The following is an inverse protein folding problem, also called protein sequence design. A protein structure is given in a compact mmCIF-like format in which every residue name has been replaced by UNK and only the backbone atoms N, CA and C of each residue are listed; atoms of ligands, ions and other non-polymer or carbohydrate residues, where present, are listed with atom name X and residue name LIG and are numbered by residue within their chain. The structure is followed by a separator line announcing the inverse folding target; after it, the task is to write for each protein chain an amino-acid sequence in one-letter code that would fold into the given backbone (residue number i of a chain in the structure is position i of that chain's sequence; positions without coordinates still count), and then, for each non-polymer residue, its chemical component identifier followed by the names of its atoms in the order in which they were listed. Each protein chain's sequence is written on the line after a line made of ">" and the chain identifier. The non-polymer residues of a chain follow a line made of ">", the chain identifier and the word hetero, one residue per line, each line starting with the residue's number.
data_IF_601027497097
#
_entry.id   IF_601027497097
#
_cell.length_a   1.000
_cell.length_b   1.000
_cell.length_c   1.000
_cell.angle_alpha   90.00
_cell.angle_beta   90.00
_cell.angle_gamma   90.00
#
_symmetry.space_group_name_H-M   'P 1'
#
loop_
_entity.id
_entity.type
_entity.pdbx_description
1 polymer ?
#
# COMPACT_ATOMS: atom_id res chain seq x y z
N UNK A 1 -4.78 24.67 7.12
CA UNK A 1 -5.81 23.58 6.74
C UNK A 1 -6.01 24.66 5.42
N UNK A 2 -6.68 24.21 4.64
CA UNK A 2 -7.06 25.06 3.70
C UNK A 2 -8.41 24.70 3.40
N UNK A 3 -9.32 25.83 3.65
CA UNK A 3 -10.97 25.73 2.79
C UNK A 3 -11.70 25.95 1.80
N UNK A 4 -12.23 25.17 1.07
CA UNK A 4 -12.75 25.73 -0.35
C UNK A 4 -13.89 26.29 0.36
N UNK A 5 -14.38 26.95 -0.92
CA UNK A 5 -16.38 27.19 -0.70
C UNK A 5 -16.85 26.20 -0.09
N UNK A 6 -18.06 26.95 1.12
CA UNK A 6 -18.81 25.88 1.61
C UNK A 6 -20.12 26.44 1.48
N UNK A 7 -21.06 25.93 2.50
CA UNK A 7 -22.78 26.80 2.56
C UNK A 7 -23.22 25.99 3.94
N UNK A 8 -24.07 26.93 4.44
CA UNK A 8 -24.61 26.70 5.55
C UNK A 8 -26.25 26.46 5.17
N UNK A 9 -26.93 25.42 5.16
CA UNK A 9 -28.21 24.80 4.32
C UNK A 9 -29.12 25.09 6.02
N UNK A 10 -28.46 25.41 6.80
CA UNK A 10 -29.32 25.68 8.10
C UNK A 10 -30.36 27.31 8.09
N UNK A 11 -29.24 28.09 7.21
CA UNK A 11 -29.59 29.44 7.12
C UNK A 11 -29.35 30.30 5.92
N UNK A 12 -29.24 29.07 5.01
CA UNK A 12 -29.12 29.78 3.14
C UNK A 12 -28.36 30.86 3.17
N UNK A 13 -27.22 30.56 3.41
CA UNK A 13 -25.74 31.54 3.02
C UNK A 13 -25.02 30.57 2.86
N UNK A 14 -23.61 31.29 2.25
CA UNK A 14 -22.03 30.39 2.01
C UNK A 14 -21.36 30.26 3.00
N UNK A 15 -21.62 31.82 4.22
CA UNK A 15 -20.78 31.41 5.48
C UNK A 15 -20.86 30.20 6.07
N UNK A 16 -20.66 29.39 5.83
CA UNK A 16 -20.65 27.93 6.58
C UNK A 16 -19.90 28.00 8.74
N UNK A 17 -20.37 29.01 9.13
CA UNK A 17 -19.71 28.84 10.89
C UNK A 17 -20.50 28.10 11.24
N UNK A 18 -19.13 27.26 12.41
CA UNK A 18 -19.49 26.08 13.54
C UNK A 18 -19.64 27.27 14.34
N UNK A 19 -20.85 27.34 15.36
CA UNK A 19 -21.64 27.55 16.13
C UNK A 19 -22.00 26.41 17.47
N UNK A 20 -21.08 25.70 17.63
CA UNK A 20 -21.74 24.39 18.41
C UNK A 20 -19.80 23.77 18.46
N UNK A 21 -19.08 23.91 17.77
CA UNK A 21 -17.74 22.83 18.13
C UNK A 21 -17.54 21.70 17.70
N UNK A 22 -18.85 20.88 17.20
CA UNK A 22 -18.89 19.65 16.41
C UNK A 22 -17.95 19.19 15.02
N UNK A 23 -18.42 19.97 14.80
CA UNK A 23 -18.06 20.56 12.72
C UNK A 23 -16.42 20.67 13.36
N UNK A 24 -16.03 21.59 13.89
CA UNK A 24 -14.95 21.94 13.25
C UNK A 24 -13.59 20.81 14.48
N UNK A 25 -14.55 20.10 15.43
CA UNK A 25 -13.65 18.95 16.27
C UNK A 25 -13.40 17.81 15.05
N UNK A 26 -14.50 17.55 14.38
CA UNK A 26 -14.57 16.75 13.16
C UNK A 26 -13.86 16.84 11.60
N UNK A 27 -13.93 18.03 11.38
CA UNK A 27 -12.98 19.03 10.39
C UNK A 27 -11.42 18.46 11.12
N UNK A 28 -11.16 18.94 12.00
CA UNK A 28 -9.61 19.02 12.93
C UNK A 28 -8.85 17.31 12.46
N UNK A 29 -9.88 16.65 12.93
CA UNK A 29 -9.68 14.98 12.42
C UNK A 29 -9.14 14.41 11.65
N UNK A 30 -9.57 15.36 10.49
CA UNK A 30 -9.60 15.18 9.03
C UNK A 30 -8.61 15.55 8.44
N UNK A 31 -7.95 16.96 9.00
CA UNK A 31 -7.30 18.28 7.72
C UNK A 31 -6.75 19.00 8.82
N UNK A 32 -6.83 18.96 10.33
CA UNK A 32 -5.45 19.92 10.99
C UNK A 32 -4.53 20.16 10.77
N UNK A 33 -3.91 21.50 10.74
CA UNK A 33 -2.35 22.11 10.27
C UNK A 33 -2.09 21.23 11.29
N UNK A 34 -0.92 20.57 10.54
CA UNK A 34 -0.04 19.73 11.32
C UNK A 34 1.78 20.54 10.78
N UNK A 35 2.50 19.63 12.38
CA UNK A 35 3.83 20.04 11.30
C UNK A 35 4.09 21.63 11.93
N UNK A 36 3.52 22.33 12.93
CA UNK A 36 3.51 23.68 13.39
C UNK A 36 4.08 23.62 15.25
N UNK A 37 4.60 22.51 15.57
CA UNK A 37 5.16 22.27 16.58
C UNK A 37 3.41 22.75 17.75
N UNK A 38 2.93 22.80 17.29
CA UNK A 38 1.26 23.18 18.08
C UNK A 38 0.62 22.44 18.52
N UNK A 39 -0.47 21.62 18.89
CA UNK A 39 -1.60 21.39 19.60
C UNK A 39 -1.71 19.72 18.93
N UNK A 40 -2.44 19.11 17.91
CA UNK A 40 -2.46 17.54 17.20
C UNK A 40 -2.91 17.58 15.76
N UNK A 41 -2.61 16.94 14.94
CA UNK A 41 -2.64 16.37 13.50
C UNK A 41 -4.04 16.21 13.19
N UNK A 42 -3.86 15.98 11.47
CA UNK A 42 -5.28 16.11 11.11
C UNK A 42 -4.62 14.41 10.29
N UNK A 43 -5.25 13.16 10.15
CA UNK A 43 -4.93 12.27 9.40
C UNK A 43 -4.62 12.51 7.78
N UNK A 44 -5.20 13.53 7.19
CA UNK A 44 -4.89 14.01 5.20
C UNK A 44 -5.20 15.66 6.09
N UNK A 45 -3.77 16.00 6.67
CA UNK A 45 -3.45 17.08 7.00
C UNK A 45 -3.05 18.35 5.78
N UNK A 46 -2.86 17.57 4.17
CA UNK A 46 -2.68 18.31 3.24
C UNK A 46 -4.23 18.70 2.50
N UNK A 47 -5.31 18.29 2.65
CA UNK A 47 -6.60 17.77 2.43
C UNK A 47 -6.99 19.25 2.36
N UNK A 48 -7.75 19.45 1.58
CA UNK A 48 -8.42 20.67 1.29
C UNK A 48 -10.17 20.47 2.11
N UNK A 49 -10.71 21.25 2.83
CA UNK A 49 -12.05 21.00 3.04
C UNK A 49 -13.32 22.24 2.54
N UNK A 50 -14.25 21.65 2.39
CA UNK A 50 -15.50 22.14 1.80
C UNK A 50 -16.33 21.77 2.94
N UNK A 51 -16.85 22.88 3.99
CA UNK A 51 -17.68 22.79 5.09
C UNK A 51 -19.04 23.34 4.62
N UNK A 52 -19.86 22.01 4.88
CA UNK A 52 -21.03 22.02 4.58
C UNK A 52 -22.15 21.81 5.93
N UNK A 53 -22.86 22.80 6.27
CA UNK A 53 -23.80 22.84 7.51
C UNK A 53 -25.02 22.75 7.18
N UNK A 54 -24.94 21.08 7.73
CA UNK A 54 -26.44 20.81 7.91
C UNK A 54 -27.04 20.38 9.21
N UNK A 55 -26.26 20.87 10.31
CA UNK A 55 -26.96 21.02 11.63
C UNK A 55 -26.83 22.04 12.22
N UNK A 56 -28.13 22.61 12.63
CA UNK A 56 -28.11 23.80 13.67
C UNK A 56 -27.39 23.70 15.20
N UNK A 57 -27.15 24.95 15.64
CA UNK A 57 -25.99 25.18 17.38
C UNK A 57 -26.70 23.87 18.14
N UNK A 58 -28.13 23.40 18.05
CA UNK A 58 -28.21 22.74 19.08
C UNK A 58 -28.03 21.08 18.30
N UNK A 59 -27.76 21.12 17.44
CA UNK A 59 -26.58 19.42 16.91
C UNK A 59 -27.94 18.50 15.80
N UNK A 60 -29.20 19.45 15.58
CA UNK A 60 -30.55 18.84 14.69
C UNK A 60 -30.48 19.55 13.57
N UNK A 61 -31.30 18.66 12.70
CA UNK A 61 -31.00 19.18 10.76
C UNK A 61 -32.34 18.28 10.75
N UNK A 62 -32.24 18.66 9.19
CA UNK A 62 -33.65 18.16 8.81
C UNK A 62 -32.32 17.11 6.99
N UNK A 63 -33.29 16.12 7.32
CA UNK A 63 -33.04 15.10 5.82
C UNK A 63 -33.39 15.47 4.76
N UNK A 64 -33.84 16.57 4.57
CA UNK A 64 -33.98 17.43 3.22
C UNK A 64 -32.47 18.26 3.12
N UNK A 65 -32.26 18.98 3.94
CA UNK A 65 -30.84 19.54 4.05
C UNK A 65 -29.53 18.85 3.98
N UNK A 66 -29.51 17.98 4.70
CA UNK A 66 -28.56 16.88 4.67
C UNK A 66 -28.69 16.11 3.16
N UNK A 67 -29.75 15.25 2.44
CA UNK A 67 -29.68 15.13 1.19
C UNK A 67 -29.19 16.05 0.29
N UNK A 68 -29.53 17.52 -0.05
CA UNK A 68 -29.08 18.76 -0.45
C UNK A 68 -27.72 18.45 -0.83
N UNK A 69 -26.89 18.94 0.67
CA UNK A 69 -25.80 19.21 0.69
C UNK A 69 -24.97 17.74 -0.06
N UNK A 70 -25.27 16.77 0.50
CA UNK A 70 -24.57 15.41 -0.52
C UNK A 70 -24.68 15.82 -2.01
N UNK A 71 -25.68 16.02 -2.28
CA UNK A 71 -25.83 16.28 -4.05
C UNK A 71 -24.99 17.91 -4.33
N UNK A 72 -24.88 18.77 -3.38
CA UNK A 72 -24.14 19.97 -3.67
C UNK A 72 -23.04 19.67 -3.88
N UNK A 73 -22.41 18.60 -2.47
CA UNK A 73 -20.77 18.08 -2.42
C UNK A 73 -20.89 17.76 -4.07
N UNK A 74 -21.05 16.62 -4.33
CA UNK A 74 -21.08 15.65 -5.21
C UNK A 74 -20.61 16.83 -6.49
N UNK A 75 -21.99 17.85 -6.62
CA UNK A 75 -21.82 18.59 -8.03
C UNK A 75 -20.38 19.58 -8.48
N UNK A 76 -20.26 19.91 -6.73
CA UNK A 76 -18.42 20.16 -6.54
C UNK A 76 -17.37 19.08 -6.72
N UNK A 77 -17.52 17.74 -7.31
CA UNK A 77 -16.48 16.65 -7.83
C UNK A 77 -15.66 16.41 -6.09
N UNK A 78 -16.25 16.71 -5.07
CA UNK A 78 -15.24 16.19 -3.69
C UNK A 78 -15.31 14.81 -4.18
N UNK A 79 -13.72 14.41 -3.22
CA UNK A 79 -13.26 12.98 -2.84
C UNK A 79 -14.17 12.57 -2.03
N UNK A 80 -14.35 12.93 -1.08
CA UNK A 80 -15.07 11.99 0.28
C UNK A 80 -15.90 13.17 0.74
N UNK A 81 -16.92 12.51 1.21
CA UNK A 81 -18.04 13.47 1.89
C UNK A 81 -18.19 12.58 3.93
N UNK A 82 -17.47 13.10 4.46
CA UNK A 82 -17.99 12.20 5.87
C UNK A 82 -19.39 13.33 6.30
N UNK A 83 -20.37 12.60 7.29
CA UNK A 83 -21.26 12.49 7.57
C UNK A 83 -21.28 11.92 9.26
N UNK A 84 -20.86 12.80 10.12
CA UNK A 84 -20.78 12.15 11.72
C UNK A 84 -22.02 12.96 12.52
N UNK A 85 -23.22 12.75 11.47
CA UNK A 85 -24.76 12.40 12.04
C UNK A 85 -25.18 11.62 11.58
N UNK A 86 -26.43 11.31 12.67
CA UNK A 86 -27.35 9.95 12.42
C UNK A 86 -28.60 10.58 12.94
N UNK A 87 -29.50 9.57 12.19
CA UNK A 87 -31.16 9.89 12.41
C UNK A 87 -31.73 7.93 12.24
N UNK A 88 -32.85 8.40 13.11
CA UNK A 88 -33.98 6.87 13.44
C UNK A 88 -34.52 5.95 11.84
N UNK A 89 -34.23 7.06 11.19
CA UNK A 89 -35.52 6.49 9.96
C UNK A 89 -34.77 6.51 8.44
N UNK A 90 -34.84 5.53 7.65
CA UNK A 90 -34.91 5.41 6.24
C UNK A 90 -35.88 6.85 5.88
N UNK A 91 -35.07 6.85 4.38
CA UNK A 91 -35.67 8.26 3.31
C UNK A 91 -35.35 8.24 1.82
N UNK A 92 -36.08 7.99 0.81
CA UNK A 92 -36.11 7.67 -0.40
C UNK A 92 -35.12 9.00 -0.77
N UNK A 93 -35.54 10.21 -0.22
CA UNK A 93 -34.74 11.48 -0.50
C UNK A 93 -33.24 11.31 -0.02
N UNK A 94 -32.42 10.50 0.77
CA UNK A 94 -31.38 10.47 1.16
C UNK A 94 -30.79 9.22 0.53
N UNK A 95 -31.31 8.27 0.37
CA UNK A 95 -30.76 6.99 -0.14
C UNK A 95 -30.57 7.26 -1.87
N UNK A 96 -31.11 8.25 -2.72
CA UNK A 96 -31.09 8.67 -4.02
C UNK A 96 -30.07 9.81 -3.80
N UNK A 97 -29.81 10.90 -3.21
CA UNK A 97 -28.58 11.69 -2.89
C UNK A 97 -27.58 11.10 -2.63
N UNK A 98 -27.31 9.37 -1.58
CA UNK A 98 -26.39 8.80 -1.25
C UNK A 98 -25.77 8.41 -2.92
N UNK A 99 -27.15 7.71 -3.54
CA UNK A 99 -26.62 6.98 -4.91
C UNK A 99 -25.97 7.86 -5.79
N UNK A 100 -26.78 9.35 -5.85
CA UNK A 100 -26.15 9.98 -7.00
C UNK A 100 -24.74 10.16 -6.71
N UNK A 101 -24.72 10.51 -5.24
CA UNK A 101 -23.08 10.85 -4.94
C UNK A 101 -21.80 9.70 -5.22
N UNK A 102 -22.54 8.86 -5.33
CA UNK A 102 -21.36 7.02 -5.20
C UNK A 102 -21.50 7.06 -6.66
N UNK A 103 -22.38 7.34 -7.59
CA UNK A 103 -22.14 7.22 -8.72
C UNK A 103 -21.68 7.99 -9.42
N UNK A 104 -20.95 9.53 -8.79
CA UNK A 104 -20.21 10.50 -9.17
C UNK A 104 -18.57 9.91 -8.45
N UNK A 105 -18.51 8.81 -8.38
CA UNK A 105 -17.08 8.66 -7.97
C UNK A 105 -16.70 9.20 -6.44
N UNK A 106 -17.72 9.82 -5.35
CA UNK A 106 -17.97 10.42 -4.33
C UNK A 106 -17.57 8.97 -3.29
N UNK A 107 -16.68 9.08 -1.95
CA UNK A 107 -16.77 7.85 -1.21
C UNK A 107 -17.81 8.46 0.27
N UNK A 108 -18.51 7.82 0.65
CA UNK A 108 -19.31 8.34 1.57
C UNK A 108 -18.58 7.61 2.90
N UNK A 109 -18.74 8.13 3.82
CA UNK A 109 -18.70 7.88 5.29
C UNK A 109 -19.17 7.93 6.16
N UNK A 110 -20.03 7.86 7.12
CA UNK A 110 -20.86 7.86 8.02
C UNK A 110 -20.55 7.23 9.84
N UNK A 111 -20.93 8.02 10.76
CA UNK A 111 -21.23 7.46 11.58
C UNK A 111 -21.70 6.39 11.99
N UNK A 112 -21.47 5.07 12.63
CA UNK A 112 -22.43 4.30 13.05
C UNK A 112 -23.69 4.46 14.03
N UNK A 113 -23.56 5.79 14.80
CA UNK A 113 -24.49 5.63 16.06
C UNK A 113 -23.85 5.63 17.24
N UNK A 114 -24.41 6.28 18.37
CA UNK A 114 -23.82 6.18 19.82
C UNK A 114 -24.85 5.43 20.90
N UNK A 115 -25.83 5.04 20.49
CA UNK A 115 -26.81 3.99 21.41
C UNK A 115 -26.48 2.62 21.71
N UNK A 116 -25.13 2.18 21.82
CA UNK A 116 -25.74 0.80 21.61
C UNK A 116 -26.27 -0.56 20.84
N UNK A 117 -26.65 -0.75 19.80
CA UNK A 117 -27.59 -0.90 19.43
C UNK A 117 -26.91 -1.71 18.16
N UNK A 118 -27.64 -3.03 17.76
CA UNK A 118 -27.23 -3.91 17.30
C UNK A 118 -28.08 -3.87 15.53
N UNK A 119 -27.62 -2.60 15.03
CA UNK A 119 -27.39 -1.52 14.02
C UNK A 119 -27.25 -0.44 14.18
N UNK A 120 -26.26 -0.06 12.53
CA UNK A 120 -25.82 1.40 12.25
C UNK A 120 -26.75 2.37 12.02
N UNK A 121 -26.97 3.65 12.58
CA UNK A 121 -28.28 4.16 11.85
C UNK A 121 -28.19 4.85 10.77
N UNK A 122 -28.96 5.73 10.49
CA UNK A 122 -28.92 6.11 9.19
C UNK A 122 -28.03 7.31 9.05
N UNK A 123 -27.44 8.18 8.55
CA UNK A 123 -26.81 7.47 6.35
C UNK A 123 -26.07 6.00 6.82
N UNK A 124 -25.26 5.89 7.38
CA UNK A 124 -24.50 4.57 8.05
C UNK A 124 -24.77 3.39 7.33
N UNK A 125 -26.04 3.35 7.20
CA UNK A 125 -27.12 1.80 7.01
C UNK A 125 -27.32 1.86 5.62
N UNK A 126 -26.86 2.67 4.76
CA UNK A 126 -27.46 2.87 3.56
C UNK A 126 -26.52 2.32 2.75
N UNK A 127 -26.67 1.08 1.62
CA UNK A 127 -25.72 0.64 0.39
C UNK A 127 -24.80 2.09 0.20
N UNK A 128 -23.50 1.86 -0.42
CA UNK A 128 -22.60 3.10 -0.98
C UNK A 128 -22.18 3.67 0.19
N UNK A 129 -22.38 3.78 1.26
CA UNK A 129 -21.84 4.55 2.98
C UNK A 129 -20.88 3.67 3.62
N UNK A 130 -19.48 3.98 3.76
CA UNK A 130 -18.88 3.15 4.89
C UNK A 130 -19.63 3.97 6.05
N UNK A 131 -19.52 2.59 6.49
CA UNK A 131 -20.24 2.67 8.29
C UNK A 131 -19.34 2.04 9.48
N UNK A 132 -18.82 3.63 10.09
CA UNK A 132 -17.67 4.01 11.14
C UNK A 132 -18.29 3.40 12.58
N UNK A 133 -17.89 2.27 13.22
CA UNK A 133 -18.12 1.89 14.72
C UNK A 133 -16.77 2.51 15.31
N UNK A 134 -17.13 2.96 16.60
CA UNK A 134 -16.15 3.62 17.38
C UNK A 134 -15.15 2.66 18.29
N UNK A 135 -13.85 2.78 17.96
CA UNK A 135 -13.21 2.31 18.83
C UNK A 135 -12.69 3.00 20.45
N UNK A 136 -12.63 2.49 21.56
CA UNK A 136 -11.93 3.43 22.98
C UNK A 136 -10.20 3.18 22.88
N UNK A 137 -9.83 3.88 23.63
CA UNK A 137 -7.96 3.90 24.20
C UNK A 137 -7.47 1.95 23.98
N UNK A 138 -8.13 1.76 24.87
CA UNK A 138 -7.93 -0.02 24.81
C UNK A 138 -8.06 -0.67 23.04
N UNK A 139 -8.55 -0.07 22.09
CA UNK A 139 -9.07 -0.55 20.96
C UNK A 139 -10.46 -1.47 20.96
N UNK A 140 -10.97 -1.57 21.94
CA UNK A 140 -12.77 -2.23 21.72
C UNK A 140 -13.28 -1.42 21.76
N UNK A 141 -14.31 -2.37 21.31
CA UNK A 141 -15.42 -1.14 20.75
C UNK A 141 -16.12 -0.52 22.05
N UNK A 142 -16.26 0.64 21.88
CA UNK A 142 -16.69 1.87 22.81
C UNK A 142 -18.16 1.05 23.14
N UNK A 143 -17.83 1.41 24.75
CA UNK A 143 -19.35 1.08 25.31
C UNK A 143 -20.62 1.67 24.42
N UNK A 144 -20.96 3.13 24.39
CA UNK A 144 -21.99 3.55 23.45
C UNK A 144 -22.08 3.17 21.86
N UNK A 145 -21.19 2.41 21.14
CA UNK A 145 -20.96 2.48 19.76
C UNK A 145 -21.61 1.69 19.27
N UNK A 146 -22.97 1.94 18.39
CA UNK A 146 -23.83 0.86 17.57
C UNK A 146 -22.59 -0.03 17.12
N UNK A 147 -23.22 -1.16 16.68
CA UNK A 147 -22.39 -2.52 15.68
C UNK A 147 -23.46 -3.09 15.21
N UNK A 148 -23.30 -4.38 14.51
CA UNK A 148 -23.72 -5.04 13.59
C UNK A 148 -24.44 -4.77 12.16
N UNK A 149 -25.13 -5.04 11.80
CA UNK A 149 -25.34 -4.32 10.29
C UNK A 149 -25.54 -2.75 9.60
N UNK A 150 -24.41 -2.96 9.15
CA UNK A 150 -24.11 -1.29 8.58
C UNK A 150 -22.73 -1.01 8.43
N UNK A 151 -22.25 -1.66 9.74
CA UNK A 151 -21.47 -1.47 10.33
C UNK A 151 -19.95 -2.02 9.36
N UNK A 152 -19.31 -1.52 8.18
CA UNK A 152 -17.63 -1.94 7.47
C UNK A 152 -16.95 -1.77 8.00
N UNK A 153 -16.18 -0.76 8.93
CA UNK A 153 -14.96 -0.77 9.54
C UNK A 153 -14.75 -0.15 11.29
N UNK A 154 -14.08 -0.13 11.87
CA UNK A 154 -13.93 0.49 13.12
C UNK A 154 -12.57 1.75 13.29
N UNK A 155 -12.70 2.24 14.15
CA UNK A 155 -11.83 3.64 14.04
C UNK A 155 -12.31 4.10 15.24
N UNK A 156 -10.92 4.84 15.96
CA UNK A 156 -11.01 5.41 17.34
C UNK A 156 -11.88 7.01 17.42
N UNK A 157 -12.86 6.22 18.08
CA UNK A 157 -14.21 7.29 18.35
C UNK A 157 -14.03 8.15 19.89
N UNK A 158 -12.96 7.04 20.90
CA UNK A 158 -12.94 7.51 22.00
C UNK A 158 -14.07 7.00 23.39
N UNK A 159 -13.35 7.22 24.39
CA UNK A 159 -14.62 6.78 25.75
C UNK A 159 -13.86 7.82 27.04
N UNK A 160 -14.39 7.70 27.91
CA UNK A 160 -14.17 8.31 28.97
C UNK A 160 -12.89 8.38 29.17
N UNK A 161 -12.62 7.31 29.46
CA UNK A 161 -10.73 6.59 29.53
C UNK A 161 -9.84 7.23 28.41
N UNK A 162 -10.28 8.02 27.36
CA UNK A 162 -9.63 8.38 26.24
C UNK A 162 -10.24 8.92 24.93
N UNK A 163 -10.37 10.04 25.27
CA UNK A 163 -11.28 10.72 24.36
C UNK A 163 -10.09 11.48 23.23
N UNK A 164 -11.00 11.55 21.94
CA UNK A 164 -10.01 12.39 20.51
C UNK A 164 -9.63 13.85 21.05
N UNK A 165 -8.65 14.09 21.21
CA UNK A 165 -8.27 15.48 21.28
C UNK A 165 -8.40 16.12 19.72
N UNK A 166 -8.53 17.38 19.75
CA UNK A 166 -8.62 18.29 18.35
C UNK A 166 -8.64 19.80 18.87
N UNK A 167 -8.29 20.66 18.15
CA UNK A 167 -8.89 22.14 18.15
C UNK A 167 -10.29 22.03 17.76
N UNK A 168 -10.93 23.14 18.53
CA UNK A 168 -12.50 23.15 18.11
C UNK A 168 -13.06 24.39 18.95
N UNK A 169 -14.27 24.85 18.79
CA UNK A 169 -14.83 25.95 18.89
C UNK A 169 -15.59 25.46 20.19
N UNK A 170 -15.56 26.39 21.20
CA UNK A 170 -16.28 26.28 22.51
C UNK A 170 -17.66 26.75 22.35
N UNK A 171 -18.70 26.13 22.52
CA UNK A 171 -20.23 26.20 22.08
C UNK A 171 -20.31 27.54 22.81
N UNK A 172 -20.28 27.69 23.55
CA UNK A 172 -20.65 28.72 24.61
C UNK A 172 -20.09 30.02 24.71
N UNK A 173 -18.55 30.15 23.80
CA UNK A 173 -17.42 31.08 24.10
C UNK A 173 -17.56 31.84 23.07
N UNK A 174 -17.51 30.87 21.85
CA UNK A 174 -17.14 30.78 20.37
C UNK A 174 -15.94 31.21 20.26
N UNK A 175 -15.11 30.70 21.57
CA UNK A 175 -13.71 30.64 21.40
C UNK A 175 -12.77 29.69 20.99
N UNK A 176 -11.18 29.76 20.67
CA UNK A 176 -10.38 28.77 20.39
C UNK A 176 -10.57 27.82 21.27
N UNK A 177 -10.45 26.40 21.61
CA UNK A 177 -10.13 25.59 22.81
C UNK A 177 -9.30 24.06 22.02
N UNK A 178 -8.87 23.26 22.82
CA UNK A 178 -8.23 22.35 22.74
C UNK A 178 -9.37 21.06 23.74
N UNK A 179 -10.23 20.14 22.49
CA UNK A 179 -11.57 19.76 23.48
C UNK A 179 -11.29 18.07 23.45
N UNK A 180 -11.26 16.98 24.08
CA UNK A 180 -11.84 16.13 24.04
C UNK A 180 -13.26 15.58 24.01
N UNK A 181 -13.01 14.94 22.72
CA UNK A 181 -14.60 14.31 22.11
C UNK A 181 -14.30 12.64 22.36
N UNK A 182 -16.18 12.19 22.43
CA UNK A 182 -16.11 11.30 22.45
C UNK A 182 -17.61 10.72 21.19
N UNK A 183 -17.35 9.41 20.29
CA UNK A 183 -18.47 9.57 19.80
C UNK A 183 -17.73 8.46 18.24
N UNK A 184 -18.72 7.77 17.55
CA UNK A 184 -18.94 7.55 16.16
C UNK A 184 -18.73 8.59 14.98
N UNK A 185 -19.11 9.62 15.63
CA UNK A 185 -19.04 11.06 14.99
C UNK A 185 -17.52 11.62 14.90
N UNK A 186 -16.14 10.74 16.04
CA UNK A 186 -14.62 10.92 15.94
C UNK A 186 -14.23 9.64 15.36
N UNK A 187 -14.80 8.81 15.17
CA UNK A 187 -14.21 7.54 14.18
C UNK A 187 -14.70 7.51 12.76
N UNK A 188 -15.76 8.47 12.40
CA UNK A 188 -16.00 8.23 10.93
C UNK A 188 -14.95 9.29 10.21
N UNK A 189 -14.39 10.51 10.44
CA UNK A 189 -13.78 11.34 10.06
C UNK A 189 -12.12 10.79 9.98
N UNK A 190 -11.57 9.99 11.19
CA UNK A 190 -10.63 9.53 10.55
C UNK A 190 -10.30 7.86 9.67
N UNK A 191 -11.07 7.43 9.43
CA UNK A 191 -11.84 6.91 8.22
C UNK A 191 -11.99 7.79 6.87
N UNK A 192 -12.76 8.77 6.86
CA UNK A 192 -12.57 9.99 5.93
C UNK A 192 -11.33 10.30 5.28
N UNK A 193 -10.22 10.81 6.62
CA UNK A 193 -9.00 11.09 6.66
C UNK A 193 -8.29 10.09 5.66
N UNK A 194 -8.76 8.72 6.06
CA UNK A 194 -7.84 7.48 5.52
C UNK A 194 -8.18 7.48 3.77
N UNK A 195 -9.54 7.64 3.54
CA UNK A 195 -9.92 7.61 2.16
C UNK A 195 -9.66 8.54 1.33
N UNK A 196 -9.28 9.84 2.01
CA UNK A 196 -8.75 10.94 1.02
C UNK A 196 -7.49 10.21 0.85
N UNK A 197 -6.47 9.81 1.81
CA UNK A 197 -4.91 9.73 1.26
C UNK A 197 -5.36 8.25 0.47
N UNK A 198 -5.98 7.41 0.40
CA UNK A 198 -6.36 6.14 -0.75
C UNK A 198 -6.33 7.18 -2.03
N UNK A 199 -7.41 8.15 -2.01
CA UNK A 199 -7.62 8.73 -3.24
C UNK A 199 -6.99 9.59 -3.80
N UNK A 200 -5.87 10.05 -2.57
CA UNK A 200 -4.32 10.98 -3.25
C UNK A 200 -3.05 10.11 -4.01
N UNK A 201 -3.44 8.79 -3.79
CA UNK A 201 -2.39 8.10 -4.15
C UNK A 201 -3.33 7.55 -5.86
N UNK A 202 -4.18 8.02 -6.39
CA UNK A 202 -4.60 7.77 -7.37
C UNK A 202 -5.67 6.45 -7.79
N UNK A 203 -5.93 5.78 -6.57
CA UNK A 203 -7.35 4.99 -6.79
C UNK A 203 -8.41 6.06 -6.53
N UNK A 204 -9.18 6.11 -7.43
CA UNK A 204 -10.74 6.89 -7.69
C UNK A 204 -12.05 5.98 -7.33
N UNK A 205 -12.01 5.00 -7.56
CA UNK A 205 -13.38 4.25 -7.68
C UNK A 205 -13.71 4.36 -6.01
N UNK A 206 -14.79 4.48 -5.49
CA UNK A 206 -15.11 4.42 -4.51
C UNK A 206 -15.16 2.94 -3.98
N UNK A 207 -15.53 2.11 -4.60
CA UNK A 207 -15.46 0.39 -4.40
C UNK A 207 -14.06 -0.09 -4.05
N UNK A 208 -13.21 0.52 -5.09
CA UNK A 208 -11.65 0.40 -4.78
C UNK A 208 -11.07 1.04 -3.69
N UNK A 209 -11.46 2.02 -3.10
CA UNK A 209 -11.10 3.01 -2.00
C UNK A 209 -11.82 1.67 -0.79
N UNK A 210 -12.61 1.42 -0.87
CA UNK A 210 -13.59 0.75 0.27
C UNK A 210 -13.19 -1.00 0.30
N UNK A 211 -12.49 -1.61 -1.01
CA UNK A 211 -11.61 -2.41 -0.62
C UNK A 211 -10.61 -2.40 -0.23
N UNK A 212 -9.31 -1.08 -0.61
CA UNK A 212 -8.45 -1.42 0.30
C UNK A 212 -8.67 -0.90 1.74
N UNK A 213 -9.57 0.06 1.99
CA UNK A 213 -9.77 -0.06 3.14
C UNK A 213 -9.78 -0.82 4.40
N UNK A 214 -10.82 -2.32 4.16
CA UNK A 214 -11.31 -3.61 4.60
C UNK A 214 -10.14 -4.07 4.05
N UNK A 215 -9.24 -4.34 3.47
CA UNK A 215 -8.10 -4.84 3.18
C UNK A 215 -6.59 -4.44 4.27
N UNK A 216 -7.05 -3.60 4.48
CA UNK A 216 -5.56 -3.26 5.13
C UNK A 216 -5.76 -3.11 6.77
N UNK A 217 -6.82 -3.14 7.28
CA UNK A 217 -7.55 -3.17 9.00
C UNK A 217 -6.64 -4.11 9.14
N UNK A 218 -6.71 -3.95 10.66
CA UNK A 218 -5.77 -4.93 12.02
C UNK A 218 -7.47 -5.93 12.13
N UNK A 219 -7.18 -7.01 11.27
CA UNK A 219 -8.48 -8.04 11.58
C UNK A 219 -8.72 -8.86 12.69
N UNK A 220 -10.03 -8.92 13.15
CA UNK A 220 -10.42 -9.41 14.55
C UNK A 220 -11.27 -10.61 14.23
N UNK A 221 -10.31 -11.63 14.64
CA UNK A 221 -11.07 -12.72 14.04
C UNK A 221 -12.16 -13.62 14.67
N UNK A 222 -12.64 -12.97 16.44
CA UNK A 222 -13.53 -13.37 17.02
C UNK A 222 -15.05 -11.99 16.83
N UNK A 223 -15.30 -11.74 16.05
CA UNK A 223 -16.31 -10.76 16.27
C UNK A 223 -17.84 -11.52 15.31
N UNK A 224 -18.93 -12.04 16.26
CA UNK A 224 -19.60 -13.03 15.93
C UNK A 224 -21.50 -12.26 16.05
N UNK A 225 -20.85 -10.61 16.65
CA UNK A 225 -21.94 -9.23 16.40
C UNK A 225 -21.39 -8.57 15.63
N UNK A 226 -20.24 -8.68 15.06
CA UNK A 226 -20.16 -7.57 14.00
C UNK A 226 -19.69 -5.75 14.37
N UNK A 227 -19.20 -6.18 16.11
CA UNK A 227 -18.62 -4.87 16.05
C UNK A 227 -17.57 -3.96 15.26
N UNK A 228 -16.67 -4.82 14.69
CA UNK A 228 -15.64 -4.16 14.11
C UNK A 228 -15.78 -3.94 12.73
N UNK A 229 -16.64 -4.32 12.13
CA UNK A 229 -16.74 -4.56 10.43
C UNK A 229 -16.06 -5.41 9.95
N UNK A 230 -14.93 -4.88 9.18
CA UNK A 230 -13.38 -5.80 8.60
C UNK A 230 -12.25 -5.65 9.52
N UNK A 231 -12.56 -5.20 10.68
CA UNK A 231 -11.56 -4.89 11.57
C UNK A 231 -11.00 -3.20 11.69
N UNK A 232 -9.90 -2.78 12.62
CA UNK A 232 -9.78 -1.95 13.39
C UNK A 232 -9.27 -0.58 11.57
N UNK A 233 -9.11 0.36 11.74
CA UNK A 233 -8.21 1.15 10.91
C UNK A 233 -7.19 1.25 11.16
N UNK A 234 -6.03 0.88 9.90
CA UNK A 234 -4.98 1.07 9.63
C UNK A 234 -4.10 1.70 8.91
N UNK A 235 -3.93 3.45 8.97
CA UNK A 235 -3.78 4.24 7.77
C UNK A 235 -2.54 3.88 7.20
N UNK A 236 -1.74 3.36 7.97
CA UNK A 236 -0.31 3.31 7.33
C UNK A 236 -0.67 1.85 6.19
N UNK A 237 -0.81 0.75 6.77
CA UNK A 237 -0.95 -0.38 5.82
C UNK A 237 -2.43 0.05 4.68
N UNK A 238 -3.03 0.70 4.73
CA UNK A 238 -3.97 1.83 3.60
C UNK A 238 -3.25 2.29 2.27
N UNK A 239 -2.36 3.11 3.18
CA UNK A 239 -1.71 4.00 1.80
C UNK A 239 -0.55 2.92 1.35
N UNK A 240 -0.14 1.84 2.26
CA UNK A 240 1.27 1.03 1.60
C UNK A 240 0.44 0.16 0.67
N UNK A 241 -0.34 -0.27 0.51
CA UNK A 241 -1.31 -1.35 0.25
C UNK A 241 -1.92 -0.26 -1.68
N UNK A 242 -2.88 0.76 -1.08
CA UNK A 242 -2.90 1.83 -2.60
C UNK A 242 -1.61 2.22 -3.28
N UNK A 243 -0.51 2.17 -3.04
CA UNK A 243 0.63 2.61 -3.72
C UNK A 243 1.02 1.16 -4.22
N UNK A 244 0.49 -0.08 -4.14
CA UNK A 244 1.45 -1.77 -4.70
C UNK A 244 1.05 -1.25 -5.68
N UNK A 245 1.68 -1.10 -6.49
CA UNK A 245 2.12 -1.21 -8.12
C UNK A 245 1.78 0.49 -8.88
N UNK A 246 1.74 1.04 -8.20
CA UNK A 246 1.75 2.62 -8.95
C UNK A 246 3.45 2.83 -8.75
N UNK A 247 4.07 3.40 -10.19
CA UNK A 247 5.33 3.85 -10.05
C UNK A 247 5.26 5.61 -9.99
N UNK A 248 5.16 5.75 -8.66
CA UNK A 248 5.54 7.25 -8.79
C UNK A 248 6.94 7.70 -8.67
N UNK A 249 6.88 9.14 -9.29
CA UNK A 249 7.92 9.77 -8.81
C UNK A 249 9.11 10.17 -7.56
N UNK A 250 8.04 9.99 -6.43
CA UNK A 250 7.88 9.71 -4.94
C UNK A 250 8.61 8.61 -5.11
N UNK A 251 8.37 7.32 -5.67
CA UNK A 251 9.06 6.18 -4.93
C UNK A 251 10.07 5.93 -5.54
N UNK A 252 10.48 6.42 -7.28
CA UNK A 252 11.81 6.76 -7.24
C UNK A 252 12.81 7.47 -6.50
N UNK A 253 12.47 8.93 -6.12
CA UNK A 253 13.17 9.47 -5.03
C UNK A 253 13.57 8.73 -4.09
N UNK A 254 12.47 7.99 -3.25
CA UNK A 254 12.69 7.37 -1.82
C UNK A 254 13.41 6.40 -2.34
N UNK A 255 13.57 5.07 -3.26
CA UNK A 255 14.29 4.17 -4.06
C UNK A 255 15.71 4.51 -3.97
N UNK A 256 16.07 6.03 -4.80
CA UNK A 256 17.58 6.63 -4.80
C UNK A 256 17.90 7.01 -3.45
N UNK A 257 17.17 7.31 -2.04
CA UNK A 257 17.59 7.60 -1.08
C UNK A 257 17.76 6.70 -0.13
N UNK A 258 16.70 5.67 -0.16
CA UNK A 258 17.31 4.01 0.56
C UNK A 258 18.37 3.30 0.16
N UNK A 259 18.38 3.73 -1.22
CA UNK A 259 19.69 2.75 -1.29
C UNK A 259 21.31 3.80 -1.68
N UNK A 260 21.12 4.88 -1.04
CA UNK A 260 22.61 5.32 -0.49
C UNK A 260 22.79 6.60 -2.69
N UNK A 261 21.79 6.09 -3.67
CA UNK A 261 22.09 6.96 -4.70
C UNK A 261 21.88 8.77 -4.48
N UNK A 262 21.57 9.07 -3.51
CA UNK A 262 21.43 10.88 -3.12
C UNK A 262 22.84 11.02 -3.14
N UNK A 263 23.89 10.08 -2.39
CA UNK A 263 25.42 10.56 -2.00
C UNK A 263 26.01 11.65 -3.54
N UNK A 264 26.44 12.71 -3.18
CA UNK A 264 26.86 13.30 -4.40
C UNK A 264 28.49 12.56 -4.49
N UNK A 265 29.18 12.20 -3.70
CA UNK A 265 30.32 11.00 -4.00
C UNK A 265 30.17 9.90 -4.86
N UNK A 266 28.92 9.38 -4.93
CA UNK A 266 28.77 7.91 -6.10
C UNK A 266 28.52 8.90 -7.05
N UNK A 267 28.30 10.36 -7.23
CA UNK A 267 28.42 10.41 -8.94
C UNK A 267 29.72 11.13 -9.42
N UNK A 268 30.49 11.53 -8.28
CA UNK A 268 31.45 12.46 -8.49
C UNK A 268 32.91 11.52 -8.64
N UNK A 269 32.59 10.36 -8.50
CA UNK A 269 33.86 8.99 -7.99
C UNK A 269 33.95 8.56 -9.40
N UNK A 270 34.63 8.61 -10.31
CA UNK A 270 35.06 8.21 -11.35
C UNK A 270 35.05 8.41 -12.65
N UNK A 271 34.72 9.74 -12.55
CA UNK A 271 34.73 11.05 -14.15
C UNK A 271 33.10 10.69 -14.64
N UNK A 272 33.39 11.84 -15.78
CA UNK A 272 32.35 11.71 -16.50
C UNK A 272 31.71 10.26 -17.52
N UNK A 273 32.84 9.38 -17.47
CA UNK A 273 33.14 8.47 -18.61
C UNK A 273 31.91 6.95 -17.86
N UNK A 274 31.86 7.73 -16.70
CA UNK A 274 31.32 6.39 -15.59
C UNK A 274 29.67 6.80 -15.65
N UNK A 275 29.10 8.12 -15.86
CA UNK A 275 28.33 8.92 -15.22
C UNK A 275 26.97 8.05 -16.19
N UNK A 276 27.20 7.74 -17.32
CA UNK A 276 26.08 6.91 -18.46
C UNK A 276 26.16 5.47 -17.89
N UNK A 277 26.99 4.64 -17.66
CA UNK A 277 26.78 3.47 -17.13
C UNK A 277 26.26 3.36 -15.80
N UNK A 278 26.52 4.71 -14.57
CA UNK A 278 25.75 4.63 -13.06
C UNK A 278 24.11 5.10 -13.43
N UNK A 279 24.11 6.22 -14.51
CA UNK A 279 22.66 6.69 -15.06
C UNK A 279 21.80 4.95 -15.40
N UNK A 280 22.50 4.44 -16.33
CA UNK A 280 21.62 2.88 -16.71
C UNK A 280 21.46 2.05 -15.74
N UNK A 281 22.95 1.52 -14.92
CA UNK A 281 22.31 1.29 -13.95
C UNK A 281 21.08 1.34 -12.80
N UNK A 282 21.52 2.62 -12.60
CA UNK A 282 20.34 3.00 -11.26
C UNK A 282 19.08 3.05 -12.07
N UNK A 283 18.22 3.26 -13.17
CA UNK A 283 17.50 3.15 -13.93
C UNK A 283 17.03 1.79 -14.22
N UNK A 284 17.88 0.97 -14.43
CA UNK A 284 18.13 -0.54 -14.95
C UNK A 284 17.87 -1.31 -13.52
N UNK A 285 18.44 -0.80 -12.67
CA UNK A 285 17.90 -1.99 -11.10
C UNK A 285 17.11 -1.15 -10.29
N UNK A 286 16.33 0.05 -10.67
CA UNK A 286 15.18 0.78 -10.28
C UNK A 286 13.76 -0.35 -11.26
N UNK A 287 14.05 -0.26 -12.45
CA UNK A 287 13.34 -0.92 -12.99
C UNK A 287 12.95 -2.80 -13.26
N UNK A 288 14.10 -3.29 -12.85
CA UNK A 288 14.20 -4.12 -12.13
C UNK A 288 13.59 -4.61 -10.53
N UNK A 289 13.67 -3.42 -9.88
CA UNK A 289 13.39 -3.58 -8.02
C UNK A 289 11.64 -3.63 -8.66
N UNK A 290 10.90 -2.88 -9.53
CA UNK A 290 9.63 -2.66 -9.74
C UNK A 290 9.12 -3.82 -10.39
N UNK A 291 9.97 -4.52 -11.35
CA UNK A 291 9.21 -5.26 -12.34
C UNK A 291 9.44 -6.69 -11.28
N UNK A 292 10.26 -7.07 -10.31
CA UNK A 292 10.35 -7.96 -9.27
C UNK A 292 9.06 -7.58 -8.38
N UNK A 293 8.84 -6.80 -7.54
CA UNK A 293 7.82 -6.22 -6.81
C UNK A 293 6.47 -6.57 -7.14
N UNK A 294 6.36 -6.34 -8.49
CA UNK A 294 4.82 -6.36 -9.30
C UNK A 294 4.62 -7.62 -9.95
N UNK A 295 5.35 -8.24 -10.39
CA UNK A 295 4.86 -9.61 -10.66
C UNK A 295 5.42 -10.72 -9.93
N UNK A 296 6.34 -10.51 -9.05
CA UNK A 296 6.40 -11.63 -7.96
C UNK A 296 6.21 -11.16 -6.45
N UNK A 297 4.87 -11.76 -6.00
CA UNK A 297 5.03 -11.64 -4.04
C UNK A 297 6.25 -12.66 -3.58
N UNK A 298 7.53 -12.24 -3.46
CA UNK A 298 8.19 -12.44 -2.44
C UNK A 298 8.72 -11.65 -1.58
N UNK A 299 9.00 -12.04 0.01
CA UNK A 299 9.92 -11.52 0.86
C UNK A 299 11.30 -11.87 0.98
N UNK A 300 12.07 -10.95 1.23
CA UNK A 300 13.84 -11.25 0.82
C UNK A 300 14.13 -11.86 1.59
N UNK A 301 14.38 -13.05 1.67
CA UNK A 301 14.96 -13.86 2.68
C UNK A 301 16.41 -14.13 2.06
N UNK A 302 17.00 -14.88 3.13
CA UNK A 302 18.54 -15.21 2.94
C UNK A 302 18.63 -16.31 2.05
N UNK A 303 18.06 -16.90 1.67
CA UNK A 303 17.66 -18.13 0.96
C UNK A 303 17.54 -17.86 -0.52
N UNK A 304 16.69 -17.02 -0.80
CA UNK A 304 16.23 -16.56 -2.45
C UNK A 304 17.59 -15.84 -2.50
N UNK A 305 18.22 -14.95 -1.91
CA UNK A 305 19.49 -13.91 -1.89
C UNK A 305 20.08 -15.03 -2.43
N UNK A 306 20.85 -15.92 -1.40
CA UNK A 306 22.07 -16.94 -1.84
C UNK A 306 21.68 -17.75 -2.95
N UNK A 307 20.49 -18.16 -3.61
CA UNK A 307 20.26 -18.41 -4.81
C UNK A 307 20.72 -17.95 -5.70
N UNK A 308 19.86 -16.74 -5.90
CA UNK A 308 20.30 -15.70 -6.95
C UNK A 308 21.64 -15.13 -6.81
N UNK A 309 22.63 -15.39 -6.31
CA UNK A 309 23.86 -15.05 -6.50
C UNK A 309 24.75 -16.67 -6.74
N UNK A 310 24.18 -17.65 -6.75
CA UNK A 310 24.76 -18.93 -6.72
C UNK A 310 24.26 -18.89 -8.39
N UNK A 311 22.95 -18.38 -8.88
CA UNK A 311 22.40 -18.80 -10.11
C UNK A 311 23.63 -17.52 -11.08
N UNK A 312 23.34 -16.20 -10.48
CA UNK A 312 24.14 -15.40 -11.74
C UNK A 312 25.20 -15.17 -11.45
N UNK A 313 26.17 -15.09 -10.63
CA UNK A 313 27.43 -14.34 -10.96
C UNK A 313 28.56 -15.49 -10.20
N UNK A 314 27.58 -15.92 -8.90
CA UNK A 314 28.35 -16.91 -7.96
C UNK A 314 28.51 -16.16 -7.22
N UNK A 315 30.07 -16.35 -6.05
CA UNK A 315 31.29 -15.83 -5.36
C UNK A 315 32.74 -14.86 -6.09
N UNK A 316 31.67 -14.25 -6.56
CA UNK A 316 32.77 -13.95 -8.03
C UNK A 316 34.50 -13.28 -7.98
N UNK A 317 34.60 -12.94 -6.44
CA UNK A 317 35.67 -12.43 -5.96
C UNK A 317 36.18 -13.47 -5.59
N UNK A 318 35.70 -14.60 -5.30
CA UNK A 318 36.29 -15.87 -4.73
C UNK A 318 37.10 -16.61 -6.14
N UNK A 319 37.42 -16.23 -7.25
CA UNK A 319 38.06 -16.48 -8.37
C UNK A 319 39.49 -16.02 -8.21
N UNK A 320 39.84 -14.84 -8.16
CA UNK A 320 41.14 -14.21 -8.05
C UNK A 320 41.72 -14.43 -6.74
N UNK A 321 41.20 -15.33 -5.41
CA UNK A 321 41.69 -15.53 -4.43
C UNK A 321 42.71 -16.65 -4.85
N UNK A 322 44.06 -16.26 -4.79
CA UNK A 322 45.22 -17.20 -5.00
C UNK A 322 45.70 -17.49 -3.43
N UNK A 323 45.78 -19.02 -2.82
CA UNK A 323 46.50 -19.11 -1.98
C UNK A 323 47.21 -20.26 -2.57
N UNK A 324 49.33 -20.27 -2.20
CA UNK A 324 50.11 -20.59 -2.71
C UNK A 324 49.75 -22.39 -1.79
N UNK A 325 50.51 -23.17 -2.89
CA UNK A 325 50.17 -24.95 -2.47
C UNK A 325 48.46 -25.36 -2.14
N UNK A 326 47.70 -24.71 -2.63
CA UNK A 326 46.23 -25.32 -2.61
C UNK A 326 45.67 -25.58 -3.85
N UNK A 327 44.64 -26.01 -4.06
CA UNK A 327 44.09 -26.23 -5.35
C UNK A 327 42.85 -25.31 -5.76
N UNK A 328 43.03 -24.51 -6.95
CA UNK A 328 42.66 -23.86 -7.08
C UNK A 328 40.92 -23.92 -7.50
N UNK A 329 40.91 -24.81 -7.34
CA UNK A 329 39.64 -25.43 -8.32
C UNK A 329 38.41 -24.80 -7.39
N UNK A 330 38.20 -25.37 -6.26
CA UNK A 330 37.00 -25.06 -5.10
C UNK A 330 36.56 -23.52 -5.31
N UNK A 331 37.69 -22.51 -4.81
CA UNK A 331 37.47 -21.12 -5.38
C UNK A 331 37.23 -20.74 -6.56
N UNK A 332 37.30 -21.58 -7.82
CA UNK A 332 36.79 -21.46 -9.23
C UNK A 332 35.30 -21.97 -9.39
N UNK A 333 34.88 -22.55 -8.43
CA UNK A 333 34.00 -23.23 -8.40
C UNK A 333 32.69 -22.28 -7.42
N UNK A 334 33.56 -22.40 -6.53
CA UNK A 334 32.31 -21.07 -5.41
C UNK A 334 32.59 -20.03 -6.36
N UNK A 335 33.30 -19.18 -6.80
CA UNK A 335 32.97 -18.31 -7.26
C UNK A 335 32.61 -17.82 -8.89
N UNK A 336 32.22 -19.17 -9.62
CA UNK A 336 31.73 -19.29 -10.52
C UNK A 336 29.72 -19.45 -10.44
N UNK A 337 29.12 -18.85 -11.45
CA UNK A 337 27.58 -19.37 -11.63
C UNK A 337 27.25 -20.77 -12.03
N UNK A 338 26.17 -21.00 -11.79
CA UNK A 338 25.47 -22.41 -11.83
C UNK A 338 25.70 -22.70 -13.25
N UNK A 339 25.62 -21.93 -14.59
CA UNK A 339 25.97 -21.96 -15.95
C UNK A 339 27.44 -22.54 -16.24
N UNK A 340 28.02 -21.51 -15.25
CA UNK A 340 29.77 -21.56 -15.25
C UNK A 340 30.36 -22.85 -14.62
N UNK A 341 29.88 -23.17 -13.74
CA UNK A 341 30.21 -24.34 -13.02
C UNK A 341 30.60 -25.70 -14.51
N UNK A 342 30.55 -25.93 -15.34
CA UNK A 342 30.83 -26.73 -16.41
C UNK A 342 32.34 -26.34 -16.79
N UNK A 343 32.68 -24.87 -17.24
CA UNK A 343 33.48 -24.13 -17.47
C UNK A 343 34.72 -24.43 -16.34
N UNK A 344 34.52 -24.20 -15.19
CA UNK A 344 35.42 -24.66 -13.74
C UNK A 344 35.78 -25.63 -13.18
N UNK A 345 35.13 -26.48 -13.66
CA UNK A 345 35.35 -28.03 -13.86
C UNK A 345 36.30 -28.22 -14.92
N UNK A 346 35.51 -27.52 -15.95
CA UNK A 346 36.21 -27.77 -17.49
C UNK A 346 37.71 -27.50 -17.58
N UNK A 347 37.88 -27.84 -18.66
CA UNK A 347 39.42 -26.65 -18.63
C UNK A 347 39.18 -26.21 -20.26
N UNK A 348 37.52 -25.74 -20.20
CA UNK A 348 37.58 -24.78 -21.78
C UNK A 348 36.13 -23.34 -21.02
N UNK A 349 37.10 -22.47 -21.87
CA UNK A 349 36.79 -21.27 -21.64
C UNK A 349 35.30 -21.03 -22.19
N UNK A 350 34.35 -22.01 -22.55
CA UNK A 350 33.10 -21.79 -22.95
C UNK A 350 31.84 -22.19 -22.37
N UNK A 351 30.83 -21.58 -22.45
CA UNK A 351 30.01 -22.49 -21.10
C UNK A 351 29.59 -23.55 -21.65
N UNK A 352 28.91 -24.58 -20.90
CA UNK A 352 28.71 -25.93 -21.27
C UNK A 352 27.01 -26.14 -21.57
N UNK A 353 26.70 -26.58 -22.43
CA UNK A 353 25.09 -26.55 -22.86
C UNK A 353 24.31 -26.99 -21.63
N UNK A 354 24.93 -27.90 -20.76
CA UNK A 354 24.12 -28.66 -19.64
C UNK A 354 23.68 -27.65 -18.51
N UNK A 355 24.98 -26.93 -18.65
CA UNK A 355 25.18 -26.36 -17.14
C UNK A 355 23.88 -25.10 -17.75
N UNK A 356 24.35 -24.39 -18.90
CA UNK A 356 24.10 -23.06 -19.61
C UNK A 356 22.45 -24.07 -19.49
N UNK A 357 21.76 -24.80 -19.02
CA UNK A 357 20.30 -24.90 -19.59
C UNK A 357 19.43 -25.21 -18.12
N UNK A 358 18.20 -24.86 -18.31
CA UNK A 358 16.97 -25.11 -17.65
C UNK A 358 16.94 -26.41 -16.21
N UNK A 359 17.53 -26.98 -16.79
CA UNK A 359 17.96 -28.71 -16.34
C UNK A 359 18.03 -28.36 -14.36
N UNK A 360 19.37 -27.87 -14.38
CA UNK A 360 19.68 -27.53 -12.72
C UNK A 360 18.74 -26.68 -12.23
N UNK A 361 18.49 -25.44 -12.30
CA UNK A 361 16.93 -24.77 -11.96
C UNK A 361 16.09 -25.99 -11.74
N UNK A 362 15.33 -26.85 -12.63
CA UNK A 362 14.35 -27.33 -12.98
C UNK A 362 14.45 -28.34 -11.98
N UNK A 363 15.62 -29.17 -11.60
CA UNK A 363 15.69 -30.04 -10.56
C UNK A 363 15.88 -29.52 -9.21
N UNK A 364 16.37 -29.04 -9.20
CA UNK A 364 16.27 -27.86 -7.96
C UNK A 364 14.55 -27.67 -7.40
N UNK A 365 14.48 -26.64 -8.21
CA UNK A 365 12.66 -26.42 -8.06
C UNK A 365 12.10 -27.66 -7.69
N UNK A 366 11.87 -28.94 -8.34
CA UNK A 366 11.51 -29.89 -7.89
C UNK A 366 11.51 -30.88 -6.46
N UNK A 367 13.26 -30.74 -6.29
CA UNK A 367 13.41 -31.20 -4.99
C UNK A 367 13.12 -30.14 -3.82
N UNK A 368 13.17 -28.91 -4.25
CA UNK A 368 13.07 -28.14 -2.90
C UNK A 368 11.67 -27.43 -2.50
N UNK A 369 10.98 -27.77 -3.85
CA UNK A 369 9.20 -27.11 -3.78
C UNK A 369 8.77 -27.34 -2.54
N UNK A 370 8.54 -28.55 -2.06
CA UNK A 370 8.12 -28.70 -0.50
C UNK A 370 8.49 -28.09 0.53
N UNK A 371 9.85 -27.73 0.82
CA UNK A 371 10.09 -27.15 1.70
C UNK A 371 10.05 -25.88 1.95
N UNK A 372 9.58 -25.44 3.03
CA UNK A 372 9.46 -24.17 3.42
C UNK A 372 10.55 -22.62 3.25
N UNK A 373 11.96 -22.97 3.66
CA UNK A 373 13.13 -22.33 3.41
C UNK A 373 13.92 -22.42 2.07
N UNK A 374 14.13 -23.83 1.75
CA UNK A 374 14.95 -23.95 0.77
C UNK A 374 13.98 -23.83 -0.72
N UNK A 375 12.77 -23.99 -0.44
CA UNK A 375 12.05 -23.76 -2.01
C UNK A 375 12.85 -22.33 -2.95
N UNK A 376 12.82 -21.17 -1.58
CA UNK A 376 13.73 -19.80 -2.65
C UNK A 376 14.92 -19.91 -2.57
N UNK A 377 15.13 -20.83 -2.27
CA UNK A 377 17.07 -20.89 -2.81
C UNK A 377 16.96 -21.60 -4.26
N UNK A 378 15.81 -22.56 -4.59
CA UNK A 378 15.41 -23.33 -5.92
C UNK A 378 14.85 -22.37 -7.35
N UNK A 379 14.04 -21.15 -6.39
CA UNK A 379 13.91 -20.19 -7.31
C UNK A 379 14.54 -18.68 -7.42
N UNK A 380 15.18 -18.57 -6.18
CA UNK A 380 16.34 -17.41 -6.62
C UNK A 380 17.76 -18.04 -7.73
N UNK A 381 18.12 -19.26 -7.62
CA UNK A 381 18.83 -19.85 -8.44
C UNK A 381 18.30 -19.95 -9.68
N UNK A 382 16.94 -20.04 -10.03
CA UNK A 382 16.60 -20.17 -11.36
C UNK A 382 16.43 -18.68 -12.07
N UNK A 383 15.70 -17.77 -11.17
CA UNK A 383 16.20 -16.24 -11.57
C UNK A 383 17.64 -15.60 -11.87
N UNK A 384 18.28 -16.38 -10.99
CA UNK A 384 20.03 -16.29 -10.86
C UNK A 384 20.24 -17.00 -12.73
N UNK A 385 20.34 -17.89 -12.95
CA UNK A 385 20.57 -18.81 -14.14
C UNK A 385 20.48 -17.56 -15.09
N UNK A 386 18.62 -17.87 -15.11
CA UNK A 386 17.74 -16.80 -16.31
C UNK A 386 18.30 -15.61 -16.78
N UNK A 387 19.09 -14.83 -15.61
CA UNK A 387 19.70 -13.64 -15.89
C UNK A 387 21.29 -13.83 -16.19
N UNK A 388 21.84 -14.15 -15.94
CA UNK A 388 23.18 -14.90 -16.44
C UNK A 388 23.23 -15.92 -17.94
N UNK A 389 22.18 -16.46 -18.25
CA UNK A 389 22.02 -16.63 -19.51
C UNK A 389 21.68 -15.58 -20.38
N UNK A 390 20.65 -14.92 -20.01
CA UNK A 390 20.45 -13.76 -20.57
C UNK A 390 20.96 -12.67 -21.51
N UNK A 391 22.15 -12.29 -20.37
CA UNK A 391 23.35 -11.57 -20.52
C UNK A 391 24.51 -12.12 -20.98
N UNK A 392 24.73 -13.14 -21.23
CA UNK A 392 25.45 -14.38 -22.12
C UNK A 392 25.05 -14.59 -23.37
N UNK A 393 23.91 -14.74 -23.74
CA UNK A 393 23.42 -14.39 -24.94
C UNK A 393 23.39 -13.28 -25.75
N UNK A 394 24.01 -12.36 -25.05
CA UNK A 394 24.04 -10.29 -25.58
C UNK A 394 25.57 -10.63 -25.69
N UNK A 395 26.46 -10.88 -24.64
CA UNK A 395 27.80 -10.26 -24.97
C UNK A 395 28.80 -11.68 -25.05
N UNK A 396 28.43 -12.78 -25.09
CA UNK A 396 29.31 -13.88 -25.09
C UNK A 396 28.32 -15.26 -25.63
N UNK A 397 27.76 -15.06 -26.93
CA UNK A 397 27.04 -16.43 -26.48
C UNK A 397 27.67 -17.94 -27.15
N UNK A 398 29.07 -18.04 -26.60
CA UNK A 398 29.83 -19.48 -27.31
C UNK A 398 29.37 -20.43 -26.20
N UNK A 399 29.22 -21.46 -26.89
CA UNK A 399 28.88 -22.95 -26.21
C UNK A 399 29.97 -24.26 -26.96
N UNK A 400 30.25 -24.87 -26.02
CA UNK A 400 31.14 -25.88 -26.07
C UNK A 400 30.85 -26.79 -27.73
N UNK A 401 29.63 -27.05 -27.47
CA UNK A 401 29.08 -28.06 -28.93
C UNK A 401 28.19 -26.91 -29.54
N UNK A 402 27.74 -25.89 -29.74
CA UNK A 402 26.88 -24.85 -30.93
C UNK A 402 27.94 -23.76 -31.17
N UNK A 403 28.97 -24.44 -30.42
CA UNK A 403 29.94 -22.42 -30.97
C UNK A 403 29.47 -21.34 -30.98
N UNK A 404 29.72 -20.41 -31.56
CA UNK A 404 29.50 -18.78 -31.42
C UNK A 404 28.11 -19.01 -33.17
N UNK A 405 26.85 -17.99 -32.78
CA UNK A 405 26.57 -17.49 -33.41
C UNK A 405 24.82 -17.68 -33.18
N UNK A 406 23.76 -17.67 -34.23
CA UNK A 406 22.35 -17.10 -34.03
C UNK A 406 21.83 -18.45 -33.23
N UNK A 407 21.92 -19.91 -33.29
CA UNK A 407 21.73 -20.98 -32.70
C UNK A 407 21.48 -21.11 -31.09
N UNK A 408 23.35 -20.24 -31.05
CA UNK A 408 23.31 -20.84 -29.55
C UNK A 408 22.88 -19.25 -29.07
N UNK A 409 22.41 -18.08 -29.34
CA UNK A 409 21.75 -17.19 -28.52
C UNK A 409 20.62 -17.74 -28.38
N UNK A 410 19.64 -18.15 -29.64
CA UNK A 410 18.24 -18.91 -29.53
C UNK A 410 18.33 -19.63 -28.17
N UNK A 411 19.34 -20.76 -28.13
CA UNK A 411 19.34 -21.46 -27.01
C UNK A 411 19.19 -21.11 -25.55
N UNK A 412 19.99 -20.07 -25.63
CA UNK A 412 20.31 -19.37 -24.41
C UNK A 412 18.86 -18.22 -23.63
N UNK A 413 18.47 -17.97 -25.12
CA UNK A 413 17.55 -16.90 -24.74
C UNK A 413 15.91 -18.09 -24.21
N UNK A 414 16.52 -18.72 -25.01
CA UNK A 414 15.34 -20.13 -24.85
C UNK A 414 15.21 -20.41 -23.50
N UNK A 415 16.10 -21.32 -23.20
CA UNK A 415 16.76 -21.47 -21.77
C UNK A 415 16.43 -20.29 -20.07
N UNK A 416 16.90 -19.41 -21.04
CA UNK A 416 16.50 -17.85 -19.81
C UNK A 416 14.91 -17.51 -19.86
N UNK A 417 13.74 -17.55 -20.83
CA UNK A 417 13.17 -18.09 -20.49
C UNK A 417 12.23 -19.08 -20.13
N UNK A 418 12.90 -20.17 -19.79
CA UNK A 418 12.36 -21.73 -19.21
C UNK A 418 12.38 -21.63 -18.27
N UNK A 419 13.69 -21.05 -17.40
CA UNK A 419 14.19 -20.61 -15.97
C UNK A 419 13.21 -19.80 -15.96
N UNK A 420 12.72 -18.39 -16.44
CA UNK A 420 11.81 -17.55 -15.91
C UNK A 420 10.55 -18.11 -15.00
N UNK A 421 9.88 -18.76 -16.47
CA UNK A 421 8.64 -19.72 -16.32
C UNK A 421 8.86 -20.14 -15.21
N UNK A 422 9.71 -21.30 -14.97
CA UNK A 422 10.07 -22.35 -13.78
C UNK A 422 9.92 -21.56 -12.21
N UNK A 423 10.49 -20.36 -12.20
CA UNK A 423 10.54 -19.69 -10.85
C UNK A 423 8.87 -18.94 -10.78
N UNK A 424 8.30 -18.55 -11.82
CA UNK A 424 7.57 -17.88 -12.33
C UNK A 424 6.36 -18.87 -11.78
N UNK A 425 6.22 -20.07 -11.90
CA UNK A 425 5.43 -21.31 -11.15
C UNK A 425 5.06 -21.72 -9.93
N UNK A 426 6.48 -21.85 -9.72
CA UNK A 426 6.99 -21.95 -8.34
C UNK A 426 6.17 -21.52 -6.98
N UNK A 427 6.16 -19.62 -7.80
CA UNK A 427 6.16 -18.63 -6.67
C UNK A 427 4.27 -18.81 -6.85
N UNK A 428 3.37 -19.15 -8.17
CA UNK A 428 1.96 -19.16 -7.75
C UNK A 428 1.64 -20.15 -7.46
N UNK A 429 2.41 -21.11 -7.12
CA UNK A 429 1.49 -22.68 -6.24
C UNK A 429 1.06 -22.08 -5.11
N UNK A 430 1.54 -21.01 -4.11
CA UNK A 430 1.60 -20.62 -3.40
C UNK A 430 0.21 -19.87 -2.85
N UNK A 431 -0.37 -18.90 -4.09
CA UNK A 431 -1.50 -18.21 -4.19
C UNK A 431 -2.58 -19.46 -3.80
N UNK A 432 -2.50 -20.63 -3.87
CA UNK A 432 -3.68 -21.69 -3.87
C UNK A 432 -3.71 -22.24 -2.50
N UNK A 433 -2.53 -22.02 -1.61
CA UNK A 433 -2.31 -22.76 -0.73
C UNK A 433 -2.51 -21.77 0.77
N UNK A 434 -2.91 -20.43 0.55
CA UNK A 434 -3.30 -19.69 1.25
C UNK A 434 -4.21 -19.11 1.17
#
# INVERSE_FOLDING_TARGET
>A
TEFVEGYDFVNDRIEAWDDQGHGTHVAGTIAQSTNNGYGVAGVAYEASLMPLKVLAANGGGTVADIAEAIRFAADHEVDVINMSLGGAGESNLMAEAIDYAYHKGVVLVAAAGNSNQNAAAYPARYPHVIGVSALDSAGLKAPYSNFGAGVDISAPGGSENGKILQETIDGETGTPVFAGFQGTSMASPHVAGVAALIKASGIQDPADVLNVLKQSTRAIEDDPLNHYGAGQLDAGAAVKLALKGQITFQDFFRWLRDNGYLNPRFWIDGGVIALWPKIAMVLGSYLLAWFLRNYFPFTWSWSLATGLVAGSSGLFFLKGVYIFDLPQWPFRVMGSSIPELGSAIGSSSFLNPLFASVVIPFILIALLLGHPQWKWLAVGSALGVASCLAVSAVVSPELIWLGGGILSRVFLIGNALLCFGLAYLAVQGEKQSA
#
